data_IF_462043060467
#
_entry.id   IF_462043060467
#
_cell.length_a   1.000
_cell.length_b   1.000
_cell.length_c   1.000
_cell.angle_alpha   90.00
_cell.angle_beta   90.00
_cell.angle_gamma   90.00
#
_symmetry.space_group_name_H-M   'P 1'
#
loop_
_entity.id
_entity.type
_entity.pdbx_description
1 polymer ?
#
# COMPACT_ATOMS: atom_id res chain seq x y z
N UNK A 1 16.67 12.57 -25.39
CA UNK A 1 17.44 12.04 -24.45
C UNK A 1 16.06 11.87 -23.19
N UNK A 2 15.31 12.62 -22.88
CA UNK A 2 13.78 12.24 -22.48
C UNK A 2 12.51 11.30 -22.73
N UNK A 3 12.77 11.62 -24.69
CA UNK A 3 11.51 10.67 -24.69
C UNK A 3 12.54 8.87 -24.73
N UNK A 4 13.94 8.98 -25.49
CA UNK A 4 14.55 7.50 -25.12
C UNK A 4 14.22 6.73 -23.75
N UNK A 5 14.09 7.37 -22.60
CA UNK A 5 13.91 7.37 -21.27
C UNK A 5 12.88 6.54 -20.92
N UNK A 6 11.74 7.27 -21.52
CA UNK A 6 10.54 7.42 -21.61
C UNK A 6 10.08 6.05 -22.28
N UNK A 7 10.83 6.20 -23.36
CA UNK A 7 10.33 4.50 -24.01
C UNK A 7 10.76 3.24 -23.55
N UNK A 8 12.30 3.30 -22.96
CA UNK A 8 12.89 2.20 -22.21
C UNK A 8 11.76 2.12 -21.39
N UNK A 9 11.35 3.28 -20.26
CA UNK A 9 10.88 2.62 -18.90
C UNK A 9 9.70 2.13 -19.35
N UNK A 10 8.86 2.58 -20.83
CA UNK A 10 7.94 2.05 -20.66
C UNK A 10 7.65 0.27 -21.08
N UNK A 11 9.03 0.13 -21.61
CA UNK A 11 9.17 -1.22 -22.50
C UNK A 11 9.76 -2.22 -21.07
N UNK A 12 10.03 -1.12 -20.07
CA UNK A 12 10.92 -2.24 -18.78
C UNK A 12 9.40 -2.44 -18.01
N UNK A 13 8.34 -1.11 -17.70
CA UNK A 13 7.52 -1.53 -17.07
C UNK A 13 6.34 -2.13 -17.51
N UNK A 14 6.11 -2.42 -18.98
CA UNK A 14 5.13 -2.90 -19.19
C UNK A 14 5.53 -4.94 -19.34
N UNK A 15 7.16 -5.57 -18.82
CA UNK A 15 7.34 -6.63 -18.66
C UNK A 15 7.15 -6.58 -17.15
N UNK A 16 7.40 -5.70 -16.13
CA UNK A 16 7.26 -5.92 -14.47
C UNK A 16 5.90 -6.05 -14.26
N UNK A 17 4.65 -4.96 -14.63
CA UNK A 17 3.46 -5.48 -14.39
C UNK A 17 2.93 -5.95 -15.55
N UNK A 18 3.17 -6.93 -16.64
CA UNK A 18 2.98 -7.83 -17.88
C UNK A 18 2.05 -8.80 -17.19
N UNK A 19 2.28 -9.73 -18.04
CA UNK A 19 2.09 -11.21 -17.99
C UNK A 19 3.25 -11.89 -17.00
N UNK A 20 4.54 -12.00 -16.90
CA UNK A 20 5.63 -12.47 -16.03
C UNK A 20 5.41 -11.90 -14.41
N UNK A 21 4.96 -11.18 -14.10
CA UNK A 21 4.77 -10.97 -12.93
C UNK A 21 3.62 -10.55 -11.95
N UNK A 22 2.55 -11.08 -13.20
CA UNK A 22 1.51 -11.28 -12.99
C UNK A 22 1.44 -12.79 -12.79
N UNK A 23 1.74 -13.52 -12.99
CA UNK A 23 2.48 -15.56 -13.25
C UNK A 23 2.75 -15.12 -11.54
N UNK A 24 4.18 -14.25 -11.41
CA UNK A 24 5.05 -14.64 -10.24
C UNK A 24 3.97 -14.31 -8.94
N UNK A 25 3.39 -13.18 -9.08
CA UNK A 25 2.81 -13.04 -7.86
C UNK A 25 1.59 -14.11 -7.63
N UNK A 26 0.62 -14.31 -8.23
CA UNK A 26 -0.48 -15.43 -8.31
C UNK A 26 -0.06 -16.85 -7.81
N UNK A 27 0.87 -16.98 -8.69
CA UNK A 27 1.93 -18.32 -8.34
C UNK A 27 2.04 -18.79 -7.11
N UNK A 28 3.03 -17.81 -6.58
CA UNK A 28 3.85 -17.62 -5.34
C UNK A 28 2.32 -17.29 -4.60
N UNK A 29 1.64 -16.44 -4.46
CA UNK A 29 -0.03 -16.29 -3.62
C UNK A 29 -0.77 -17.85 -3.54
N UNK A 30 -0.85 -18.10 -5.22
CA UNK A 30 -1.66 -19.83 -4.69
C UNK A 30 -0.95 -20.76 -4.04
N UNK A 31 0.19 -21.06 -4.74
CA UNK A 31 1.66 -21.92 -3.76
C UNK A 31 1.49 -21.85 -2.38
N UNK A 32 1.92 -20.76 -1.54
CA UNK A 32 1.91 -20.31 -0.20
C UNK A 32 0.13 -20.42 0.63
N UNK A 33 -0.71 -20.20 -0.02
CA UNK A 33 -2.53 -20.57 -0.32
C UNK A 33 -2.67 -21.87 0.16
N UNK A 34 -2.30 -23.43 -1.03
CA UNK A 34 -2.12 -24.50 -0.86
C UNK A 34 -1.14 -24.71 0.24
N UNK A 35 -0.04 -24.40 0.32
CA UNK A 35 1.06 -24.96 1.22
C UNK A 35 0.65 -24.81 2.54
N UNK A 36 0.13 -23.30 3.04
CA UNK A 36 -0.49 -23.22 4.64
C UNK A 36 -2.17 -23.77 4.61
N UNK A 37 -2.42 -24.36 3.94
CA UNK A 37 -3.95 -24.99 3.60
C UNK A 37 -5.32 -23.73 3.67
N UNK A 38 -4.81 -22.97 3.20
CA UNK A 38 -5.94 -21.63 2.82
C UNK A 38 -5.81 -21.08 4.17
N UNK A 39 -4.65 -20.60 4.56
CA UNK A 39 -4.71 -20.03 6.32
C UNK A 39 -5.34 -18.62 6.50
N UNK A 40 -5.82 -17.64 5.18
CA UNK A 40 -6.12 -16.71 5.23
C UNK A 40 -7.74 -16.95 6.11
N UNK A 41 -8.19 -17.50 5.04
CA UNK A 41 -9.40 -18.66 5.32
C UNK A 41 -9.85 -19.24 6.71
N UNK A 42 -9.21 -20.00 6.74
CA UNK A 42 -9.27 -21.16 7.87
C UNK A 42 -9.01 -20.70 8.93
N UNK A 43 -8.18 -19.26 9.50
CA UNK A 43 -7.89 -18.93 10.69
C UNK A 43 -8.24 -17.54 10.85
N UNK A 44 -9.34 -17.12 9.70
CA UNK A 44 -9.91 -15.35 9.96
C UNK A 44 -9.96 -14.73 11.21
N UNK A 45 -10.76 -15.93 12.00
CA UNK A 45 -11.10 -15.83 13.28
C UNK A 45 -9.92 -15.12 14.15
N UNK A 46 -8.84 -16.75 14.15
CA UNK A 46 -7.92 -16.26 15.01
C UNK A 46 -7.00 -14.33 14.44
N UNK A 47 -7.18 -14.50 13.13
CA UNK A 47 -6.67 -13.20 12.96
C UNK A 47 -7.50 -12.24 13.79
N UNK A 48 -8.50 -11.96 13.29
CA UNK A 48 -9.48 -10.80 13.70
C UNK A 48 -9.28 -11.03 15.15
N UNK A 49 -9.44 -11.91 16.20
CA UNK A 49 -8.84 -12.18 17.78
C UNK A 49 -7.65 -11.47 17.77
N UNK A 50 -6.60 -11.50 17.03
CA UNK A 50 -5.31 -11.07 17.69
C UNK A 50 -5.30 -9.80 17.21
N UNK A 51 -6.03 -8.96 16.73
CA UNK A 51 -5.61 -7.86 15.63
C UNK A 51 -6.53 -7.08 16.16
N UNK A 52 -8.10 -7.02 16.05
CA UNK A 52 -8.92 -5.91 16.70
C UNK A 52 -9.23 -6.43 18.16
N UNK A 53 -9.41 -7.90 18.23
CA UNK A 53 -9.57 -8.28 19.52
C UNK A 53 -8.91 -7.76 20.73
N UNK A 54 -7.41 -7.82 20.39
CA UNK A 54 -6.21 -6.79 21.13
C UNK A 54 -6.02 -5.33 21.12
N UNK A 55 -6.92 -4.50 20.01
CA UNK A 55 -6.87 -3.06 20.08
C UNK A 55 -7.52 -2.52 21.36
N UNK A 56 -8.65 -2.84 22.26
CA UNK A 56 -8.84 -2.29 23.19
C UNK A 56 -8.16 -2.80 24.83
N UNK A 57 -7.40 -3.81 24.55
CA UNK A 57 -6.72 -4.13 25.32
C UNK A 57 -5.42 -3.07 25.59
N UNK A 58 -5.02 -2.19 26.51
CA UNK A 58 -3.57 -1.56 26.56
C UNK A 58 -2.32 -2.31 26.43
N UNK A 59 -2.04 -2.16 25.24
CA UNK A 59 -0.38 -2.70 25.50
C UNK A 59 0.80 -2.33 26.17
N UNK A 60 0.96 -2.56 27.12
CA UNK A 60 2.53 -2.18 27.48
C UNK A 60 3.06 -1.23 26.73
N UNK A 61 3.69 -0.46 27.15
CA UNK A 61 4.78 0.13 25.76
C UNK A 61 5.83 -0.65 25.70
N UNK A 62 6.39 -0.49 24.37
CA UNK A 62 7.30 -1.27 23.51
C UNK A 62 8.61 -0.87 24.25
N UNK A 63 9.33 -1.81 24.41
CA UNK A 63 10.89 -1.45 24.98
C UNK A 63 12.24 -0.33 24.35
N UNK A 64 13.20 -0.32 24.02
CA UNK A 64 13.62 0.66 23.43
C UNK A 64 14.23 -0.26 21.73
N UNK A 65 13.88 1.25 21.17
CA UNK A 65 14.17 0.34 19.53
C UNK A 65 12.89 -0.51 19.00
N UNK A 66 12.04 -0.84 19.70
CA UNK A 66 10.84 -1.50 19.27
C UNK A 66 9.41 -0.47 19.26
N UNK A 67 8.63 -1.05 18.68
CA UNK A 67 7.23 -0.25 18.67
C UNK A 67 6.11 -1.42 18.77
N UNK A 68 4.94 -1.10 19.51
CA UNK A 68 4.08 -1.80 19.98
C UNK A 68 3.20 -2.87 18.10
N UNK A 69 2.84 -4.00 18.40
CA UNK A 69 2.40 -4.92 16.77
C UNK A 69 1.42 -3.87 16.66
N UNK A 70 0.60 -3.18 17.59
CA UNK A 70 -0.44 -1.91 16.67
C UNK A 70 0.13 -1.29 16.00
N UNK A 71 0.84 -0.44 16.37
CA UNK A 71 1.79 0.43 15.82
C UNK A 71 2.79 0.03 14.59
N UNK A 72 2.93 -1.08 14.64
CA UNK A 72 3.64 -1.81 13.79
C UNK A 72 2.52 -1.56 12.76
N UNK A 73 1.50 -2.28 12.48
CA UNK A 73 0.64 -2.40 11.42
C UNK A 73 -0.10 -1.10 10.96
N UNK A 74 -0.47 -0.10 11.89
CA UNK A 74 -0.39 1.18 11.44
C UNK A 74 0.02 1.87 10.87
N UNK A 75 1.55 1.90 10.83
CA UNK A 75 3.14 1.93 10.30
C UNK A 75 3.00 1.23 9.20
N UNK A 76 2.34 -0.05 9.15
CA UNK A 76 2.26 -0.53 7.33
C UNK A 76 1.20 -0.17 6.67
N UNK A 77 -0.07 0.10 7.32
CA UNK A 77 -1.35 0.88 6.58
C UNK A 77 -1.27 1.99 6.36
N UNK A 78 -0.56 2.87 7.40
CA UNK A 78 -0.18 4.35 6.92
C UNK A 78 0.33 4.31 5.35
N UNK A 79 1.27 3.44 5.07
CA UNK A 79 2.11 3.53 3.72
C UNK A 79 0.98 2.84 2.48
N UNK A 80 0.36 1.73 3.19
CA UNK A 80 -0.43 1.01 1.90
C UNK A 80 -1.95 1.36 1.78
N UNK A 81 -2.65 2.36 2.87
CA UNK A 81 -3.76 2.86 2.94
C UNK A 81 -3.64 4.16 2.51
N UNK A 82 -3.40 4.58 0.91
CA UNK A 82 -2.85 5.83 0.60
C UNK A 82 -3.78 6.29 -0.43
N UNK A 83 -2.92 7.37 -1.91
CA UNK A 83 -3.79 7.08 -2.92
C UNK A 83 -4.10 6.29 -3.92
N UNK A 84 -3.56 5.00 -3.89
CA UNK A 84 -3.97 3.60 -4.50
C UNK A 84 -4.93 3.60 -3.69
N UNK A 85 -5.73 3.59 -3.00
CA UNK A 85 -6.72 3.22 -2.46
C UNK A 85 -8.06 3.75 -3.03
N UNK A 86 -7.79 5.03 -3.66
CA UNK A 86 -9.06 6.20 -3.86
C UNK A 86 -8.42 6.40 -5.77
N UNK A 87 -7.31 6.89 -5.96
CA UNK A 87 -6.74 6.89 -7.76
C UNK A 87 -6.73 6.10 -7.99
N UNK A 88 -6.29 4.88 -7.75
CA UNK A 88 -5.50 4.13 -8.30
C UNK A 88 -6.83 2.77 -8.29
N UNK A 89 -8.31 2.61 -7.48
CA UNK A 89 -9.24 2.51 -7.72
C UNK A 89 -9.85 3.06 -8.95
N UNK A 90 -10.31 3.93 -9.08
CA UNK A 90 -10.73 4.92 -9.80
C UNK A 90 -10.25 4.78 -11.24
N UNK A 91 -8.81 4.73 -11.35
CA UNK A 91 -7.85 4.06 -12.60
C UNK A 91 -8.51 3.14 -13.17
N UNK A 92 -7.74 1.83 -12.30
CA UNK A 92 -8.50 0.67 -12.27
C UNK A 92 -10.16 0.07 -13.39
N UNK A 93 -10.65 1.21 -12.67
CA UNK A 93 -11.97 0.82 -13.47
C UNK A 93 -12.34 1.57 -14.54
N UNK A 94 -11.43 2.69 -14.99
CA UNK A 94 -11.62 3.40 -16.38
C UNK A 94 -10.74 2.46 -17.15
N UNK A 95 -9.92 2.29 -16.58
CA UNK A 95 -8.92 1.10 -17.46
C UNK A 95 -9.64 0.01 -17.99
N UNK A 96 -9.25 -1.23 -16.47
CA UNK A 96 -10.06 -2.20 -17.05
C UNK A 96 -11.31 -2.54 -16.58
N UNK A 97 -11.83 -1.36 -16.86
CA UNK A 97 -13.66 -1.52 -16.17
C UNK A 97 -13.39 -1.92 -15.48
N UNK A 98 -15.20 -2.09 -14.83
CA UNK A 98 -15.67 -2.29 -13.14
C UNK A 98 -15.30 -3.42 -12.68
N UNK A 99 -14.79 -4.49 -13.90
CA UNK A 99 -14.40 -6.08 -13.75
C UNK A 99 -12.88 -6.10 -12.87
N UNK A 100 -11.93 -5.22 -12.82
CA UNK A 100 -11.12 -5.10 -12.60
C UNK A 100 -10.96 -4.89 -10.91
N UNK A 101 -12.44 -4.49 -10.24
CA UNK A 101 -12.22 -4.71 -9.14
C UNK A 101 -12.45 -6.30 -8.64
N UNK A 102 -12.95 -7.12 -9.12
CA UNK A 102 -13.17 -8.77 -9.12
C UNK A 102 -11.49 -8.78 -8.94
N UNK A 103 -10.69 -8.77 -9.99
CA UNK A 103 -9.59 -9.19 -9.86
C UNK A 103 -8.53 -8.63 -9.07
N UNK A 104 -9.09 -7.10 -7.85
CA UNK A 104 -8.38 -6.80 -7.14
C UNK A 104 -8.86 -7.84 -6.05
N UNK A 105 -9.75 -8.30 -5.82
CA UNK A 105 -10.49 -9.08 -4.74
C UNK A 105 -9.29 -10.52 -4.88
N UNK A 106 -9.45 -11.09 -5.75
CA UNK A 106 -8.62 -12.24 -6.02
C UNK A 106 -7.17 -12.11 -5.45
N UNK A 107 -6.42 -10.98 -6.17
CA UNK A 107 -5.01 -10.67 -6.08
C UNK A 107 -4.86 -10.46 -4.39
N UNK A 108 -6.20 -9.64 -3.52
CA UNK A 108 -5.47 -9.15 -2.05
C UNK A 108 -5.80 -10.33 -1.37
N UNK A 109 -6.81 -11.64 -1.95
CA UNK A 109 -7.18 -13.02 -1.56
C UNK A 109 -5.62 -13.32 -0.99
N UNK A 110 -5.07 -14.19 -2.13
CA UNK A 110 -3.58 -14.36 -2.59
C UNK A 110 -2.86 -13.61 -2.21
N UNK A 111 -2.84 -12.45 -1.94
CA UNK A 111 -1.73 -11.62 -1.60
C UNK A 111 -2.02 -11.53 0.14
N UNK A 112 -2.80 -12.25 1.23
CA UNK A 112 -3.13 -11.86 2.49
C UNK A 112 -2.31 -12.87 2.92
N UNK A 113 -1.67 -14.22 1.90
CA UNK A 113 -0.74 -15.00 2.81
C UNK A 113 0.56 -14.76 2.55
N UNK A 114 0.64 -14.26 1.14
CA UNK A 114 1.91 -13.55 0.78
C UNK A 114 2.68 -12.71 1.66
N UNK A 115 1.57 -11.73 2.20
CA UNK A 115 2.13 -10.51 3.37
C UNK A 115 2.34 -11.45 4.78
N UNK A 116 1.53 -12.25 5.00
CA UNK A 116 1.42 -13.12 6.10
C UNK A 116 3.03 -13.70 6.21
N UNK A 117 3.58 -14.07 4.98
CA UNK A 117 4.71 -14.69 4.70
C UNK A 117 5.95 -14.24 5.17
N UNK A 118 5.93 -13.00 4.44
CA UNK A 118 6.26 -11.62 4.11
C UNK A 118 6.64 -11.17 5.67
N UNK A 119 5.72 -10.95 6.75
CA UNK A 119 6.11 -10.13 7.80
C UNK A 119 6.53 -11.24 8.98
N UNK A 120 5.94 -12.89 8.70
CA UNK A 120 6.71 -14.08 9.60
C UNK A 120 8.10 -13.91 9.00
N UNK A 121 8.61 -13.91 8.45
CA UNK A 121 9.80 -14.18 7.86
C UNK A 121 10.86 -12.76 7.86
N UNK A 122 10.17 -11.53 8.01
CA UNK A 122 10.76 -10.34 8.72
C UNK A 122 10.89 -10.27 9.82
N UNK A 123 10.12 -10.83 10.86
CA UNK A 123 10.57 -10.91 12.27
C UNK A 123 10.86 -12.28 12.58
N UNK A 124 11.01 -13.04 12.15
CA UNK A 124 12.20 -13.88 12.44
C UNK A 124 13.54 -13.90 12.08
N UNK A 125 13.53 -13.48 11.30
CA UNK A 125 15.08 -12.78 10.78
C UNK A 125 15.34 -11.64 10.57
N UNK A 126 14.39 -10.82 11.29
CA UNK A 126 15.33 -9.22 11.91
C UNK A 126 16.34 -9.48 12.63
N UNK A 127 17.46 -8.42 13.32
CA UNK A 127 18.40 -7.98 13.88
C UNK A 127 18.20 -6.68 14.82
N UNK A 128 19.17 -6.71 15.36
CA UNK A 128 19.12 -5.13 16.10
C UNK A 128 20.50 -4.63 15.35
N UNK A 129 19.83 -3.41 14.96
CA UNK A 129 21.23 -2.25 14.34
C UNK A 129 21.96 -2.10 16.21
N UNK A 130 23.14 -1.20 15.84
CA UNK A 130 24.07 -0.40 16.99
C UNK A 130 23.16 0.54 17.91
N UNK A 131 21.85 1.20 17.37
CA UNK A 131 21.28 2.20 18.41
C UNK A 131 20.48 0.79 19.36
N UNK A 132 20.31 -0.33 18.74
CA UNK A 132 19.71 -1.41 19.56
C UNK A 132 18.25 -1.36 18.80
N UNK A 133 17.87 -0.95 17.59
CA UNK A 133 16.74 -0.98 17.18
C UNK A 133 16.51 -1.92 16.19
N UNK A 134 15.11 -2.85 16.33
CA UNK A 134 15.03 -4.19 15.47
C UNK A 134 14.78 -3.43 14.03
N UNK A 135 15.72 -4.31 13.01
CA UNK A 135 15.97 -4.04 11.41
C UNK A 135 15.15 -5.63 10.68
N UNK A 136 14.57 -5.52 9.91
CA UNK A 136 14.51 -6.38 9.27
C UNK A 136 13.20 -5.94 8.05
N UNK A 137 13.32 -7.22 7.53
CA UNK A 137 12.99 -7.02 5.70
C UNK A 137 13.32 -7.61 4.51
N UNK A 138 12.55 -7.88 3.54
CA UNK A 138 13.47 -8.67 2.66
C UNK A 138 15.16 -8.79 2.52
N UNK A 139 15.44 -7.60 2.35
CA UNK A 139 17.58 -7.58 2.51
C UNK A 139 17.80 -8.44 3.79
N UNK A 140 17.08 -8.15 4.88
CA UNK A 140 17.11 -9.52 6.08
C UNK A 140 16.79 -10.78 5.68
N UNK A 141 15.61 -10.81 5.16
CA UNK A 141 15.79 -12.79 5.41
C UNK A 141 16.05 -13.27 3.96
N UNK A 142 16.66 -12.73 3.01
CA UNK A 142 17.17 -12.86 2.33
C UNK A 142 18.67 -12.99 2.86
N UNK A 143 19.83 -12.34 2.96
CA UNK A 143 20.57 -12.61 3.61
C UNK A 143 20.68 -13.82 4.85
N UNK A 144 20.20 -13.19 5.87
CA UNK A 144 19.99 -14.24 6.94
C UNK A 144 19.16 -15.94 7.20
N UNK A 145 18.31 -15.56 5.89
CA UNK A 145 17.68 -17.09 5.57
C UNK A 145 18.23 -17.85 4.40
N UNK A 146 18.51 -17.44 3.18
CA UNK A 146 19.26 -18.27 2.05
C UNK A 146 20.93 -18.20 2.18
N UNK A 147 20.79 -17.18 3.62
CA UNK A 147 23.09 -17.16 3.49
C UNK A 147 23.29 -16.65 2.79
N UNK A 148 24.56 -15.93 2.96
CA UNK A 148 25.64 -15.22 2.14
C UNK A 148 25.82 -14.90 0.55
N UNK A 149 25.68 -16.08 0.05
CA UNK A 149 25.41 -16.45 -1.58
C UNK A 149 24.56 -15.49 -2.22
N UNK A 150 23.01 -15.39 -1.77
CA UNK A 150 21.90 -14.91 -1.68
C UNK A 150 21.88 -13.21 -1.60
N UNK A 151 22.95 -12.67 -0.66
CA UNK A 151 23.47 -11.01 -0.69
C UNK A 151 22.75 -10.33 -1.85
N UNK A 152 23.19 -10.56 -2.76
CA UNK A 152 23.39 -9.71 -4.09
C UNK A 152 21.35 -9.71 -4.44
N UNK A 153 20.80 -10.38 -3.93
CA UNK A 153 19.32 -10.00 -4.29
C UNK A 153 18.47 -8.84 -3.28
N UNK A 154 19.15 -9.43 -1.82
CA UNK A 154 19.07 -8.24 -0.76
C UNK A 154 19.20 -6.58 -1.19
N UNK A 155 20.61 -6.68 -2.14
CA UNK A 155 20.84 -5.49 -2.15
C UNK A 155 20.77 -5.02 -3.65
N UNK A 156 19.81 -6.03 -4.60
CA UNK A 156 18.68 -5.17 -5.65
C UNK A 156 17.74 -4.80 -4.95
N UNK A 157 16.57 -5.23 -4.17
CA UNK A 157 16.06 -5.07 -3.66
C UNK A 157 16.09 -4.01 -3.00
N UNK A 158 17.34 -3.60 -2.00
CA UNK A 158 17.25 -2.14 -1.04
C UNK A 158 17.83 -1.42 -2.64
N UNK A 159 17.99 -1.34 -3.75
CA UNK A 159 18.07 -0.20 -4.21
C UNK A 159 17.09 0.11 -5.02
N UNK A 160 16.50 -0.73 -5.81
CA UNK A 160 14.44 -0.61 -6.08
C UNK A 160 14.28 0.01 -4.99
N UNK A 161 14.12 -0.74 -3.89
CA UNK A 161 13.63 0.49 -3.32
C UNK A 161 13.67 1.76 -2.84
N UNK A 162 14.78 2.39 -2.80
CA UNK A 162 15.42 3.39 -2.80
C UNK A 162 14.86 4.39 -3.79
N UNK A 163 15.05 3.92 -4.88
CA UNK A 163 14.51 4.37 -6.73
C UNK A 163 12.96 4.72 -6.31
N UNK A 164 12.43 3.53 -5.43
CA UNK A 164 10.80 3.63 -5.77
C UNK A 164 10.24 4.60 -4.47
N UNK A 165 11.31 4.73 -3.14
CA UNK A 165 10.23 5.57 -2.06
C UNK A 165 10.34 6.93 -2.65
N UNK A 166 11.11 7.49 -3.04
CA UNK A 166 11.48 8.78 -3.76
C UNK A 166 10.56 9.26 -4.74
N UNK A 167 9.95 8.66 -5.78
CA UNK A 167 8.51 8.41 -6.56
C UNK A 167 7.31 8.33 -5.69
N UNK A 168 7.41 6.86 -6.00
CA UNK A 168 5.58 6.46 -5.46
C UNK A 168 5.76 6.57 -3.81
N UNK A 169 6.52 6.35 -3.05
CA UNK A 169 6.51 7.05 -1.68
C UNK A 169 6.18 8.45 -1.26
N UNK A 170 6.79 9.30 -2.31
CA UNK A 170 6.72 10.71 -1.73
C UNK A 170 6.30 11.62 -2.85
N UNK A 171 7.03 11.76 -4.01
CA UNK A 171 6.82 12.50 -4.88
C UNK A 171 5.43 12.52 -5.49
N UNK A 172 4.48 11.89 -5.37
CA UNK A 172 3.33 11.36 -6.29
C UNK A 172 2.58 11.73 -5.10
N UNK A 173 2.84 11.01 -3.88
CA UNK A 173 1.80 11.35 -2.77
C UNK A 173 1.91 12.85 -2.74
N UNK A 174 2.82 13.67 -2.70
CA UNK A 174 2.74 15.37 -2.13
C UNK A 174 1.91 15.66 -3.42
N UNK A 175 2.11 15.25 -4.64
CA UNK A 175 1.44 16.18 -6.19
C UNK A 175 -0.29 15.88 -5.33
N UNK A 176 -0.06 14.79 -5.07
CA UNK A 176 -2.31 14.30 -5.00
C UNK A 176 -2.55 14.89 -3.73
N UNK A 177 -1.37 15.03 -2.78
CA UNK A 177 -2.18 16.07 -1.69
C UNK A 177 -2.49 17.59 -2.50
N UNK A 178 -1.43 18.19 -3.00
CA UNK A 178 -1.62 19.56 -3.84
C UNK A 178 -2.68 19.92 -4.43
N UNK A 179 -2.81 19.00 -5.66
CA UNK A 179 -3.85 18.54 -6.60
C UNK A 179 -5.72 18.42 -6.02
N UNK A 180 -5.51 17.39 -4.62
CA UNK A 180 -6.69 18.03 -3.79
C UNK A 180 -7.38 18.91 -3.35
N UNK A 181 -6.28 19.69 -2.80
CA UNK A 181 -6.28 20.82 -2.36
C UNK A 181 -6.74 21.88 -2.85
N UNK A 182 -5.81 21.90 -4.65
CA UNK A 182 -6.66 22.94 -5.80
C UNK A 182 -7.59 22.99 -5.95
N UNK A 183 -8.15 21.23 -6.41
CA UNK A 183 -9.54 20.86 -6.58
C UNK A 183 -10.20 21.74 -5.75
N UNK A 184 -10.33 21.32 -4.42
CA UNK A 184 -11.36 22.08 -3.06
C UNK A 184 -11.14 23.19 -3.82
N UNK A 185 -10.34 24.64 -3.48
CA UNK A 185 -10.19 25.83 -3.81
C UNK A 185 -10.41 26.65 -4.90
N UNK A 186 -10.44 25.83 -5.96
CA UNK A 186 -11.26 26.45 -7.35
C UNK A 186 -12.55 25.60 -7.36
N UNK A 187 -12.68 24.86 -6.85
CA UNK A 187 -14.48 24.76 -6.56
C UNK A 187 -15.60 25.23 -5.79
N UNK A 188 -14.73 26.30 -4.87
CA UNK A 188 -15.09 27.19 -3.98
C UNK A 188 -15.30 28.77 -4.44
N UNK A 189 -14.27 28.40 -5.80
CA UNK A 189 -14.09 30.10 -6.47
C UNK A 189 -13.05 30.92 -5.84
N UNK A 190 -12.67 30.17 -4.58
CA UNK A 190 -11.04 30.88 -3.74
C UNK A 190 -10.00 31.23 -4.80
N UNK A 191 -9.59 30.32 -5.58
CA UNK A 191 -8.95 30.39 -6.62
C UNK A 191 -8.94 30.26 -7.81
N UNK A 192 -8.04 30.78 -9.01
CA UNK A 192 -8.73 29.94 -10.86
C UNK A 192 -7.80 29.05 -10.82
N UNK A 193 -8.26 28.36 -11.97
CA UNK A 193 -7.07 27.39 -12.74
C UNK A 193 -6.18 27.90 -13.06
N UNK A 194 -4.73 27.28 -12.52
CA UNK A 194 -3.62 27.71 -13.16
C UNK A 194 -3.16 28.99 -12.09
N UNK A 195 -3.77 29.45 -10.93
CA UNK A 195 -2.83 30.18 -10.25
C UNK A 195 -2.41 30.40 -9.25
N UNK A 196 -1.98 28.50 -8.94
CA UNK A 196 -2.33 27.91 -7.71
C UNK A 196 -0.49 27.83 -7.33
N UNK A 197 0.44 27.88 -8.57
CA UNK A 197 1.79 27.64 -7.70
C UNK A 197 2.79 28.04 -6.94
N UNK A 198 2.06 29.50 -6.34
CA UNK A 198 2.58 30.09 -5.35
C UNK A 198 2.19 29.06 -3.72
N UNK A 199 1.31 28.94 -3.77
CA UNK A 199 0.03 28.04 -2.95
C UNK A 199 0.81 26.87 -2.69
N UNK A 200 0.75 26.13 -4.05
CA UNK A 200 1.97 24.61 -3.61
C UNK A 200 3.13 24.92 -3.57
N UNK A 201 4.01 25.44 -4.30
CA UNK A 201 5.28 25.88 -3.36
C UNK A 201 5.25 26.10 -2.02
N UNK A 202 4.33 26.46 -1.37
CA UNK A 202 4.23 26.79 0.54
C UNK A 202 3.79 25.17 0.77
N UNK A 203 2.90 25.26 -0.03
CA UNK A 203 1.81 23.57 0.22
C UNK A 203 3.59 22.43 0.81
N UNK A 204 4.27 22.51 -0.14
CA UNK A 204 5.54 21.86 -0.54
C UNK A 204 6.31 21.48 0.63
N UNK A 205 6.62 23.27 1.10
CA UNK A 205 7.54 23.55 1.78
C UNK A 205 7.23 22.80 3.55
N UNK A 206 5.77 22.95 3.54
CA UNK A 206 4.93 22.90 4.71
C UNK A 206 5.35 21.42 4.95
N UNK A 207 4.74 20.73 3.87
CA UNK A 207 5.15 19.27 3.82
C UNK A 207 6.64 18.68 4.24
N UNK A 208 7.18 19.50 3.67
CA UNK A 208 8.82 19.19 3.97
C UNK A 208 9.32 18.93 5.55
N UNK A 209 8.93 20.64 5.57
CA UNK A 209 9.23 20.97 7.66
C UNK A 209 7.99 19.47 8.25
N UNK A 210 7.10 19.48 7.91
CA UNK A 210 6.37 18.16 8.85
C UNK A 210 7.01 17.10 8.80
N UNK A 211 7.38 16.32 7.69
CA UNK A 211 7.57 15.21 7.10
C UNK A 211 8.81 14.99 8.08
N UNK A 212 9.93 15.79 7.50
CA UNK A 212 11.14 15.93 8.21
C UNK A 212 11.11 16.15 9.98
N UNK A 213 10.19 16.78 10.54
CA UNK A 213 10.38 16.28 11.89
C UNK A 213 10.09 15.30 12.48
N UNK A 214 9.12 14.77 11.86
CA UNK A 214 8.33 13.14 11.92
C UNK A 214 9.44 11.90 11.73
N UNK A 215 10.15 12.13 10.43
CA UNK A 215 10.48 11.18 10.26
C UNK A 215 12.09 11.03 11.12
N UNK A 216 13.03 11.99 11.25
CA UNK A 216 14.04 12.48 11.91
C UNK A 216 13.60 12.10 13.73
N UNK A 217 12.40 11.79 13.91
CA UNK A 217 12.52 10.92 15.51
C UNK A 217 12.14 9.40 15.21
N UNK A 218 12.56 8.64 14.18
CA UNK A 218 12.34 7.58 13.79
C UNK A 218 10.96 6.55 14.14
N UNK A 219 11.19 5.32 14.15
CA UNK A 219 10.07 4.05 13.98
C UNK A 219 9.31 5.09 14.99
N UNK A 220 9.74 5.17 16.21
CA UNK A 220 8.80 5.42 17.56
C UNK A 220 7.55 6.80 17.16
N UNK A 221 8.37 7.70 16.75
CA UNK A 221 7.41 8.57 16.06
C UNK A 221 6.58 8.33 15.17
N UNK A 222 7.15 8.10 14.40
CA UNK A 222 5.88 7.40 13.13
C UNK A 222 4.89 6.27 13.28
N UNK A 223 5.27 5.74 14.32
CA UNK A 223 4.37 4.47 15.05
C UNK A 223 3.02 5.35 15.58
N UNK A 224 3.76 6.07 16.16
CA UNK A 224 3.19 7.03 17.17
C UNK A 224 2.04 8.16 16.17
N UNK A 225 2.62 8.63 15.29
CA UNK A 225 1.37 9.50 14.23
C UNK A 225 0.63 8.45 13.66
N UNK A 226 1.28 7.63 13.00
CA UNK A 226 0.33 6.49 12.54
C UNK A 226 -0.61 5.72 13.26
N UNK A 227 -0.36 5.52 14.21
CA UNK A 227 -1.76 4.58 15.42
C UNK A 227 -2.75 5.83 15.24
N UNK A 228 -2.86 7.05 15.41
CA UNK A 228 -3.65 8.21 15.41
C UNK A 228 -4.38 8.33 14.54
N UNK A 229 -3.26 8.70 13.24
CA UNK A 229 -4.29 8.94 12.27
C UNK A 229 -5.15 8.18 11.05
N UNK A 230 -4.29 6.91 11.27
CA UNK A 230 -4.77 5.84 10.20
C UNK A 230 -6.16 5.06 10.88
N UNK A 231 -6.63 4.85 11.76
CA UNK A 231 -7.58 4.64 12.32
C UNK A 231 -8.70 5.63 12.12
N UNK A 232 -8.72 7.03 12.48
CA UNK A 232 -9.73 8.13 12.12
C UNK A 232 -9.82 7.97 10.66
N UNK A 233 -8.81 8.40 9.71
CA UNK A 233 -8.73 8.35 8.75
C UNK A 233 -9.73 7.41 7.75
N UNK A 234 -9.54 6.02 7.74
CA UNK A 234 -9.95 4.77 7.66
C UNK A 234 -10.89 5.15 7.74
N UNK A 235 -11.90 5.50 9.29
CA UNK A 235 -13.53 5.26 9.68
C UNK A 235 -14.09 6.58 9.02
N UNK A 236 -13.31 7.47 9.02
CA UNK A 236 -14.28 8.72 8.29
C UNK A 236 -14.35 8.18 6.68
N UNK A 237 -13.68 7.69 6.02
CA UNK A 237 -13.34 7.28 4.63
C UNK A 237 -14.49 5.93 4.43
N UNK A 238 -15.23 5.29 5.12
CA UNK A 238 -16.00 4.42 5.15
C UNK A 238 -16.99 4.44 5.40
N UNK A 239 -17.21 5.08 6.73
CA UNK A 239 -18.55 6.05 6.73
C UNK A 239 -19.23 7.29 6.08
N UNK A 240 -18.62 7.38 5.31
CA UNK A 240 -19.03 8.41 4.16
C UNK A 240 -19.02 7.87 3.52
N UNK A 241 -18.49 6.76 3.08
CA UNK A 241 -18.57 5.52 1.25
C UNK A 241 -19.66 4.75 1.58
N UNK A 242 -19.53 4.43 2.95
CA UNK A 242 -21.12 3.69 3.32
C UNK A 242 -22.23 4.78 3.17
N UNK A 243 -22.29 6.15 3.15
CA UNK A 243 -23.61 6.55 3.34
C UNK A 243 -23.57 7.37 1.66
N UNK A 244 -22.47 7.36 0.50
CA UNK A 244 -22.87 7.29 -0.96
C UNK A 244 -24.00 6.03 -0.79
N UNK A 245 -23.23 4.83 -0.99
CA UNK A 245 -23.95 3.52 -0.56
C UNK A 245 -25.49 3.07 -0.53
N UNK A 246 -25.51 3.94 1.05
CA UNK A 246 -27.15 3.60 1.55
C UNK A 246 -27.62 4.91 0.56
N UNK A 247 -27.50 5.94 0.53
CA UNK A 247 -28.38 7.21 -0.22
C UNK A 247 -28.29 6.38 -2.02
N UNK A 248 -27.57 5.43 -2.36
CA UNK A 248 -28.03 4.94 -3.99
C UNK A 248 -27.84 3.26 -4.11
N UNK A 249 -28.75 2.85 -2.57
CA UNK A 249 -28.65 1.64 -2.16
C UNK A 249 -29.76 0.61 -3.66
N UNK A 250 -30.26 1.33 -4.68
CA UNK A 250 -30.75 1.01 -5.79
C UNK A 250 -29.94 0.72 -6.99
N UNK A 251 -28.49 1.16 -6.97
CA UNK A 251 -27.83 0.99 -7.59
C UNK A 251 -26.92 -0.29 -7.10
N UNK A 252 -26.94 -0.75 -6.25
CA UNK A 252 -25.97 -1.63 -5.47
C UNK A 252 -25.54 -3.10 -6.28
N UNK A 253 -26.85 -3.49 -6.35
CA UNK A 253 -27.13 -4.92 -7.60
C UNK A 253 -26.69 -4.66 -8.49
N UNK A 254 -26.88 -3.73 -9.53
CA UNK A 254 -25.98 -3.48 -10.38
C UNK A 254 -24.44 -3.07 -10.64
N UNK A 255 -23.91 -2.23 -9.24
CA UNK A 255 -22.65 -2.24 -8.95
C UNK A 255 -21.91 -3.48 -9.28
N UNK A 256 -22.58 -4.40 -8.33
CA UNK A 256 -21.89 -5.85 -8.40
C UNK A 256 -21.97 -7.12 -9.35
N UNK A 257 -22.85 -6.37 -10.12
CA UNK A 257 -23.22 -7.57 -11.49
C UNK A 257 -22.40 -7.08 -12.52
N UNK A 258 -21.98 -5.68 -12.51
CA UNK A 258 -20.97 -5.24 -13.31
C UNK A 258 -19.57 -5.28 -12.78
N UNK A 259 -19.45 -5.64 -11.60
CA UNK A 259 -18.40 -6.04 -11.41
C UNK A 259 -17.69 -7.27 -11.38
N UNK A 260 -18.94 -8.51 -11.88
CA UNK A 260 -18.68 -9.58 -11.79
C UNK A 260 -18.40 -10.37 -13.29
N UNK A 261 -19.82 -9.37 -14.14
CA UNK A 261 -20.34 -9.63 -15.29
C UNK A 261 -18.53 -8.85 -16.24
N UNK A 262 -18.09 -7.61 -15.40
CA UNK A 262 -17.17 -7.32 -16.39
C UNK A 262 -15.76 -7.94 -15.80
N UNK A 263 -15.39 -9.01 -14.90
CA UNK A 263 -14.21 -9.44 -14.69
C UNK A 263 -14.44 -10.83 -15.50
N UNK A 264 -15.22 -10.92 -16.59
CA UNK A 264 -14.97 -11.64 -17.10
C UNK A 264 -15.19 -11.66 -19.16
N UNK A 265 -15.85 -10.69 -18.92
CA UNK A 265 -16.82 -10.35 -20.24
C UNK A 265 -16.56 -8.42 -19.78
N UNK A 266 -15.70 -7.45 -19.85
CA UNK A 266 -15.50 -6.33 -19.86
C UNK A 266 -16.28 -5.65 -21.38
N UNK A 267 -16.02 -6.07 -22.52
CA UNK A 267 -16.74 -5.77 -23.29
C UNK A 267 -18.36 -5.31 -23.18
N UNK A 268 -19.07 -6.54 -22.40
CA UNK A 268 -20.70 -5.95 -22.47
C UNK A 268 -20.95 -5.31 -21.36
N UNK A 269 -20.05 -4.45 -20.45
CA UNK A 269 -19.94 -3.34 -19.31
C UNK A 269 -19.52 -2.39 -19.78
N UNK A 270 -18.59 -2.22 -20.62
CA UNK A 270 -17.74 -0.82 -21.27
C UNK A 270 -18.13 -0.47 -22.64
N UNK A 271 -19.56 -1.18 -23.26
CA UNK A 271 -19.65 -0.69 -24.60
C UNK A 271 -18.80 -0.82 -25.48
N UNK A 272 -17.48 -1.71 -25.10
CA UNK A 272 -16.24 -2.21 -26.07
C UNK A 272 -14.98 -1.92 -25.86
N UNK A 273 -15.06 -1.11 -24.98
CA UNK A 273 -14.13 0.41 -25.16
C UNK A 273 -12.83 -0.92 -24.40
N UNK A 274 -13.45 -1.92 -23.35
CA UNK A 274 -12.44 -2.68 -22.79
C UNK A 274 -12.26 -3.53 -23.43
N UNK A 275 -11.31 -3.88 -24.57
CA UNK A 275 -11.88 -5.49 -25.74
C UNK A 275 -11.32 -6.86 -24.74
N UNK A 276 -10.72 -6.82 -24.00
CA UNK A 276 -10.22 -7.98 -23.49
C UNK A 276 -10.12 -8.15 -21.96
N UNK A 277 -10.43 -9.49 -21.58
CA UNK A 277 -10.04 -9.88 -19.99
C UNK A 277 -9.20 -9.49 -19.20
N UNK A 278 -8.12 -10.08 -20.12
CA UNK A 278 -6.85 -9.64 -19.53
C UNK A 278 -6.40 -8.38 -18.89
N UNK A 279 -6.97 -7.25 -19.66
CA UNK A 279 -6.72 -5.97 -19.19
C UNK A 279 -7.61 -5.68 -18.03
N UNK A 280 -8.48 -6.47 -17.81
CA UNK A 280 -9.13 -5.90 -16.13
C UNK A 280 -8.53 -7.08 -15.23
N UNK A 281 -7.95 -8.15 -15.70
CA UNK A 281 -6.72 -8.73 -14.74
C UNK A 281 -5.65 -8.16 -14.49
N UNK A 282 -4.85 -8.10 -15.72
CA UNK A 282 -4.11 -7.18 -15.29
C UNK A 282 -4.06 -6.12 -14.46
N UNK A 283 -5.04 -4.81 -14.72
CA UNK A 283 -5.43 -3.74 -14.05
C UNK A 283 -6.08 -4.02 -12.78
N UNK A 284 -6.60 -4.54 -12.69
CA UNK A 284 -7.08 -5.10 -11.16
C UNK A 284 -5.67 -5.77 -10.22
N UNK A 285 -4.96 -6.40 -10.90
CA UNK A 285 -4.17 -7.38 -10.20
C UNK A 285 -2.59 -6.19 -9.85
N UNK A 286 -2.62 -5.20 -10.92
CA UNK A 286 -1.31 -4.38 -10.60
C UNK A 286 -1.94 -3.40 -9.46
N UNK A 287 -3.23 -3.00 -9.67
CA UNK A 287 -3.58 -1.56 -8.76
C UNK A 287 -4.41 -2.22 -7.53
N UNK A 288 -4.35 -3.82 -7.46
CA UNK A 288 -4.67 -4.03 -6.08
C UNK A 288 -2.87 -4.00 -5.13
N UNK A 289 -2.38 -4.66 -5.68
CA UNK A 289 -0.91 -4.90 -5.21
C UNK A 289 -0.07 -3.84 -5.21
N UNK A 290 -0.46 -2.96 -6.26
CA UNK A 290 0.35 -0.97 -5.66
C UNK A 290 -0.31 -0.61 -4.61
N UNK A 291 -1.87 -1.02 -3.87
CA UNK A 291 -2.51 -0.71 -2.91
C UNK A 291 -2.07 -1.25 -1.69
N UNK A 292 -2.14 -2.62 -1.84
CA UNK A 292 -1.93 -3.35 -0.26
C UNK A 292 -0.36 -3.72 -0.22
N UNK A 293 0.38 -3.64 -1.27
CA UNK A 293 1.68 -3.97 -1.41
C UNK A 293 2.14 -5.32 -0.93
N UNK A 294 1.25 -6.28 -1.51
CA UNK A 294 1.79 -8.06 -1.24
C UNK A 294 2.57 -8.45 -2.16
N UNK A 295 3.22 -8.66 -2.28
CA UNK A 295 4.36 -9.71 -2.77
C UNK A 295 5.93 -8.86 -3.22
N UNK A 296 5.60 -7.42 -2.54
CA UNK A 296 6.61 -6.09 -2.88
C UNK A 296 7.45 -6.49 -1.55
N UNK A 297 7.18 -6.68 -0.48
CA UNK A 297 7.85 -7.21 0.88
C UNK A 297 8.00 -5.86 2.06
N UNK A 298 7.57 -4.56 1.02
CA UNK A 298 7.95 -3.32 1.71
C UNK A 298 7.60 -2.73 3.07
N UNK A 299 5.82 -3.42 4.07
CA UNK A 299 5.32 -3.32 4.83
C UNK A 299 6.20 -4.34 5.66
N UNK A 300 6.66 -5.43 5.03
CA UNK A 300 7.37 -6.26 6.45
C UNK A 300 8.64 -5.57 7.13
N UNK A 301 8.87 -4.57 6.66
CA UNK A 301 10.33 -3.78 7.25
C UNK A 301 9.43 -3.24 8.12
N UNK A 302 8.44 -2.37 8.45
CA UNK A 302 7.83 -1.75 9.38
C UNK A 302 7.04 -2.68 10.51
N UNK A 303 6.29 -4.00 9.90
CA UNK A 303 6.32 -5.11 11.14
C UNK A 303 7.19 -5.92 11.69
N UNK A 304 8.74 -5.73 11.21
CA UNK A 304 10.03 -6.18 11.66
C UNK A 304 10.20 -5.19 12.96
N UNK A 305 9.85 -4.46 13.21
CA UNK A 305 10.02 -3.54 13.98
C UNK A 305 9.04 -3.86 15.54
N UNK A 306 8.28 -4.60 15.10
CA UNK A 306 7.11 -4.88 16.56
C UNK A 306 7.66 -5.81 17.47
N UNK A 307 7.74 -5.39 19.07
CA UNK A 307 7.75 -6.12 19.98
C UNK A 307 6.77 -7.47 20.27
N UNK A 308 7.14 -8.49 19.61
CA UNK A 308 5.91 -9.86 19.72
C UNK A 308 7.26 -11.05 19.86
N UNK A 309 6.65 -11.87 20.90
CA UNK A 309 7.03 -13.16 21.77
C UNK A 309 7.22 -14.30 20.28
N UNK A 310 6.36 -14.02 18.82
CA UNK A 310 6.43 -15.01 17.63
C UNK A 310 6.04 -14.35 16.69
N UNK A 311 7.22 -14.41 15.64
CA UNK A 311 6.74 -13.86 14.17
C UNK A 311 5.36 -14.27 13.52
N UNK A 312 5.19 -15.53 14.21
CA UNK A 312 3.38 -15.73 13.39
C UNK A 312 2.49 -14.95 13.97
N UNK A 313 2.42 -14.45 15.09
CA UNK A 313 1.79 -13.30 15.73
C UNK A 313 1.53 -12.69 14.83
N UNK A 314 2.69 -11.85 14.73
CA UNK A 314 2.48 -10.25 13.68
C UNK A 314 2.40 -10.75 12.21
N UNK A 315 2.37 -12.10 11.68
CA UNK A 315 2.29 -12.53 10.47
C UNK A 315 0.89 -12.41 10.33
N UNK A 316 0.03 -12.74 11.43
CA UNK A 316 -1.55 -12.74 11.19
C UNK A 316 -1.88 -10.98 10.96
N UNK A 317 -1.06 -10.13 11.41
CA UNK A 317 -1.72 -8.87 10.95
C UNK A 317 -1.29 -8.51 9.90
N UNK A 318 -0.47 -8.90 9.02
CA UNK A 318 0.15 -8.69 7.54
C UNK A 318 -1.30 -9.34 6.65
N UNK A 319 -1.94 -10.33 7.20
CA UNK A 319 -3.31 -11.11 6.59
C UNK A 319 -4.35 -10.11 7.14
N UNK A 320 -4.32 -9.19 7.99
CA UNK A 320 -5.62 -7.75 8.60
C UNK A 320 -5.13 -6.69 7.71
N UNK A 321 -4.03 -6.58 6.99
CA UNK A 321 -3.59 -5.34 6.74
C UNK A 321 -4.31 -5.47 5.63
N UNK A 322 -4.26 -6.86 3.90
CA UNK A 322 -4.50 -6.25 3.06
C UNK A 322 -6.12 -6.65 3.37
N UNK A 323 -6.71 -7.50 3.74
CA UNK A 323 -8.24 -7.36 4.30
C UNK A 323 -8.41 -6.14 4.31
N UNK A 324 -8.35 -5.02 5.10
CA UNK A 324 -8.28 -3.52 5.48
C UNK A 324 -8.61 -2.66 4.60
N UNK A 325 -6.62 -2.82 3.55
CA UNK A 325 -6.64 -2.18 2.79
C UNK A 325 -7.59 -2.27 1.43
N UNK A 326 -7.62 -3.32 0.87
CA UNK A 326 -8.38 -3.87 -0.51
C UNK A 326 -9.45 -4.00 -0.71
N UNK A 327 -9.94 -5.14 0.70
CA UNK A 327 -11.41 -5.56 0.30
C UNK A 327 -12.08 -4.58 1.53
N UNK A 328 -11.92 -3.79 2.14
CA UNK A 328 -12.56 -2.95 2.66
C UNK A 328 -12.35 -1.83 2.24
N UNK A 329 -11.28 -0.96 1.89
CA UNK A 329 -11.52 0.33 1.07
C UNK A 329 -11.26 0.73 0.14
N UNK A 330 -10.71 0.10 -0.59
CA UNK A 330 -10.60 -0.28 -1.95
C UNK A 330 -12.52 -0.97 -2.94
N UNK A 331 -12.68 -1.46 -1.81
CA UNK A 331 -14.17 -1.86 -2.75
C UNK A 331 -15.24 -0.54 -2.00
N UNK A 332 -15.12 -0.39 -1.01
CA UNK A 332 -16.31 1.02 -0.92
C UNK A 332 -15.79 2.05 -1.70
N UNK A 333 -14.45 2.30 -2.02
CA UNK A 333 -14.36 3.34 -3.24
C UNK A 333 -14.42 3.00 -4.69
N UNK A 334 -14.92 1.73 -4.97
CA UNK A 334 -15.31 1.25 -5.88
C UNK A 334 -17.01 1.16 -6.19
N UNK A 335 -17.16 0.76 -5.06
CA UNK A 335 -18.64 0.83 -4.86
C UNK A 335 -19.25 2.39 -4.96
N UNK A 336 -18.92 3.93 -4.59
CA UNK A 336 -18.58 4.97 -4.15
C UNK A 336 -19.08 5.38 -5.84
N UNK A 337 -17.81 4.97 -6.21
CA UNK A 337 -17.97 5.09 -7.99
C UNK A 337 -18.80 4.71 -9.08
N UNK A 338 -19.19 3.15 -8.46
CA UNK A 338 -20.11 2.42 -9.40
C UNK A 338 -21.69 2.96 -8.93
N UNK A 339 -22.07 3.19 -7.45
CA UNK A 339 -23.60 3.30 -6.92
C UNK A 339 -23.55 5.01 -7.45
N UNK A 340 -22.73 5.49 -7.20
CA UNK A 340 -23.51 6.97 -7.53
C UNK A 340 -23.26 7.54 -8.76
N UNK A 341 -23.23 6.73 -10.23
CA UNK A 341 -23.99 6.99 -11.61
C UNK A 341 -23.50 8.46 -11.63
N UNK A 342 -22.13 8.63 -11.58
CA UNK A 342 -21.21 9.34 -12.19
C UNK A 342 -20.33 8.59 -13.48
N UNK A 343 -20.33 9.45 -14.63
CA UNK A 343 -20.00 9.34 -15.98
C UNK A 343 -18.60 8.77 -15.78
N UNK A 344 -18.31 7.64 -16.21
CA UNK A 344 -16.88 6.71 -16.66
C UNK A 344 -16.70 6.82 -17.87
N UNK A 345 -15.64 7.47 -18.20
CA UNK A 345 -14.46 7.75 -19.42
C UNK A 345 -13.85 6.63 -19.49
N UNK A 346 -14.12 5.07 -20.24
CA UNK A 346 -13.63 3.99 -20.17
C UNK A 346 -12.59 4.07 -20.93
N UNK A 347 -11.32 3.67 -20.96
CA UNK A 347 -10.31 3.22 -21.73
C UNK A 347 -9.04 4.57 -21.67
N UNK A 348 -9.75 5.69 -20.57
CA UNK A 348 -8.63 6.74 -20.63
C UNK A 348 -8.41 6.69 -18.50
N UNK A 349 -7.09 7.21 -18.59
CA UNK A 349 -6.72 7.30 -17.21
C UNK A 349 -7.61 8.09 -16.69
N UNK A 350 -7.79 7.72 -15.29
CA UNK A 350 -9.10 8.36 -14.17
C UNK A 350 -7.95 8.13 -12.75
N UNK A 351 -8.13 9.27 -12.12
CA UNK A 351 -7.40 9.42 -10.55
C UNK A 351 -8.57 9.77 -9.77
N UNK A 352 -8.02 10.50 -8.77
CA UNK A 352 -8.62 11.10 -7.78
C UNK A 352 -10.19 11.69 -7.73
N UNK A 353 -10.04 12.09 -9.37
CA UNK A 353 -11.25 12.69 -9.63
C UNK A 353 -12.54 12.27 -9.75
N UNK A 354 -12.55 10.95 -9.86
CA UNK A 354 -13.37 10.43 -10.54
C UNK A 354 -14.15 9.99 -9.03
N UNK A 355 -13.32 9.57 -8.28
CA UNK A 355 -13.80 9.05 -6.60
C UNK A 355 -14.22 10.47 -5.97
N UNK A 356 -14.17 11.64 -6.24
CA UNK A 356 -14.40 12.90 -5.73
C UNK A 356 -15.72 13.04 -6.27
N UNK A 357 -15.38 12.82 -7.82
CA UNK A 357 -17.22 13.47 -8.22
C UNK A 357 -18.60 12.07 -8.00
N UNK A 358 -17.63 10.96 -7.40
CA UNK A 358 -18.64 10.33 -6.63
C UNK A 358 -19.38 10.41 -5.26
N UNK A 359 -18.16 11.15 -4.86
CA UNK A 359 -19.13 11.59 -3.28
C UNK A 359 -19.73 13.00 -3.72
N UNK A 360 -18.98 13.95 -4.31
CA UNK A 360 -19.83 15.08 -4.75
C UNK A 360 -21.13 15.12 -5.42
N UNK A 361 -21.29 14.18 -6.25
CA UNK A 361 -22.58 13.62 -6.73
C UNK A 361 -23.88 13.51 -5.69
N UNK A 362 -23.38 12.92 -4.61
CA UNK A 362 -24.48 12.32 -3.52
C UNK A 362 -24.52 13.66 -2.47
N UNK A 363 -23.19 14.19 -2.29
CA UNK A 363 -23.05 14.80 -0.87
C UNK A 363 -22.66 16.85 -1.67
N UNK A 364 -23.47 17.00 -2.35
CA UNK A 364 -22.83 18.31 -2.88
C UNK A 364 -21.25 18.17 -3.04
N UNK A 365 -21.04 20.15 -3.21
CA UNK A 365 -19.66 20.55 -3.46
C UNK A 365 -19.05 20.25 -2.43
N UNK A 366 -19.68 20.30 -1.13
CA UNK A 366 -19.23 20.59 0.61
C UNK A 366 -18.15 19.82 0.75
N UNK A 367 -18.21 18.49 0.52
CA UNK A 367 -18.00 16.96 0.22
C UNK A 367 -16.00 17.22 -0.34
N UNK A 368 -15.80 18.38 -1.36
CA UNK A 368 -14.48 18.45 -1.41
C UNK A 368 -13.37 18.74 -0.98
N UNK A 369 -14.02 19.55 0.55
CA UNK A 369 -12.88 19.65 1.54
C UNK A 369 -12.28 18.40 2.36
N UNK A 370 -13.76 17.67 2.41
CA UNK A 370 -13.58 16.14 3.12
C UNK A 370 -13.06 15.81 2.24
N UNK A 371 -12.96 15.59 1.26
CA UNK A 371 -12.01 14.49 0.44
C UNK A 371 -10.84 15.18 0.28
N UNK A 372 -10.31 16.52 -0.12
CA UNK A 372 -9.08 16.46 0.36
C UNK A 372 -8.15 16.73 1.62
N UNK A 373 -9.03 16.81 2.48
CA UNK A 373 -8.37 16.09 4.29
C UNK A 373 -7.97 14.82 3.93
N UNK A 374 -9.14 13.97 3.51
CA UNK A 374 -8.64 12.86 3.74
C UNK A 374 -7.31 12.20 2.61
N UNK A 375 -7.64 12.40 1.59
CA UNK A 375 -6.54 12.56 0.71
C UNK A 375 -5.23 13.33 1.03
N UNK A 376 -5.28 14.68 2.10
CA UNK A 376 -4.21 14.95 2.61
C UNK A 376 -3.63 13.86 3.93
N UNK A 377 -4.40 13.17 4.50
CA UNK A 377 -4.17 12.46 5.28
C UNK A 377 -3.37 11.00 5.02
N UNK A 378 -4.19 10.46 3.80
CA UNK A 378 -3.33 9.30 3.24
C UNK A 378 -2.20 9.35 2.79
N UNK A 379 -2.13 10.65 2.11
CA UNK A 379 -1.35 10.74 1.27
C UNK A 379 0.20 10.97 2.27
N UNK A 380 -0.54 11.48 3.16
CA UNK A 380 0.87 11.78 4.35
C UNK A 380 1.16 11.07 4.97
N UNK A 381 0.51 10.36 5.34
CA UNK A 381 0.61 8.66 5.98
C UNK A 381 1.43 7.94 5.44
N UNK A 382 1.30 8.05 3.52
CA UNK A 382 1.80 6.77 3.11
C UNK A 382 3.51 7.86 2.65
N UNK A 383 3.65 8.62 2.81
CA UNK A 383 5.27 9.68 2.86
C UNK A 383 5.63 9.30 4.34
N UNK A 384 5.44 9.19 5.44
CA UNK A 384 6.03 8.55 6.49
C UNK A 384 6.19 7.39 6.48
N UNK A 385 4.99 5.85 6.28
CA UNK A 385 5.17 4.67 5.69
C UNK A 385 6.48 4.52 5.24
N UNK A 386 6.78 5.06 3.71
CA UNK A 386 8.03 5.18 2.87
C UNK A 386 9.09 5.47 3.34
N UNK A 387 9.53 6.47 4.16
CA UNK A 387 10.32 7.26 4.50
C UNK A 387 11.08 6.28 5.26
N UNK A 388 9.81 5.83 6.00
CA UNK A 388 10.95 4.27 6.65
C UNK A 388 11.56 3.12 6.14
N UNK A 389 10.58 2.94 5.39
CA UNK A 389 10.81 2.05 3.80
C UNK A 389 12.54 2.11 3.60
N UNK A 390 12.57 3.01 2.76
CA UNK A 390 13.67 4.29 2.56
C UNK A 390 15.01 3.95 3.43
N UNK A 391 14.75 4.55 4.08
CA UNK A 391 15.41 4.75 5.89
C UNK A 391 16.44 3.45 5.63
N UNK A 392 15.24 2.28 5.83
CA UNK A 392 16.27 0.76 6.09
C UNK A 392 16.76 0.24 4.98
N UNK A 393 16.34 0.60 3.75
CA UNK A 393 16.85 -0.27 2.65
C UNK A 393 18.49 0.69 2.30
N UNK A 394 18.33 2.11 2.28
CA UNK A 394 19.65 2.71 2.54
C UNK A 394 20.98 2.18 3.75
N UNK A 395 20.02 1.95 5.20
CA UNK A 395 21.28 1.67 6.08
C UNK A 395 21.51 0.53 6.02
N UNK A 396 20.85 -0.85 5.07
CA UNK A 396 21.31 -1.87 4.80
C UNK A 396 22.50 -1.66 4.04
N UNK A 397 22.60 -1.01 2.82
CA UNK A 397 23.39 -0.92 1.74
C UNK A 397 24.74 0.23 2.57
N UNK A 398 24.07 1.05 3.11
CA UNK A 398 25.26 2.48 3.48
C UNK A 398 25.51 2.46 5.16
N UNK A 399 24.86 1.40 5.80
CA UNK A 399 24.96 1.63 7.07
C UNK A 399 24.26 2.53 8.16
N UNK A 400 24.28 2.84 9.19
CA UNK A 400 23.24 3.63 10.06
C UNK A 400 23.25 4.98 9.57
N UNK A 401 25.06 5.38 9.42
CA UNK A 401 24.81 7.02 9.15
C UNK A 401 24.45 7.67 8.53
N UNK A 402 23.93 6.52 7.13
CA UNK A 402 23.03 7.26 6.30
C UNK A 402 21.53 7.82 6.42
N UNK A 403 20.70 7.02 7.30
CA UNK A 403 20.09 7.69 7.71
C UNK A 403 19.47 8.60 7.70
N UNK A 404 20.03 10.07 8.96
CA UNK A 404 19.35 10.84 8.87
C UNK A 404 19.53 12.07 7.72
N UNK A 405 21.34 11.38 6.66
CA UNK A 405 21.46 12.19 5.52
C UNK A 405 20.21 11.49 4.42
N UNK A 406 19.78 10.79 4.44
CA UNK A 406 18.51 10.01 3.75
C UNK A 406 16.85 10.58 3.91
N UNK A 407 16.61 10.70 5.14
CA UNK A 407 15.70 11.55 5.39
C UNK A 407 15.38 12.99 5.62
N UNK A 408 16.24 13.40 5.73
CA UNK A 408 16.78 14.80 4.81
C UNK A 408 16.09 14.77 3.46
N UNK A 409 17.19 14.10 2.49
CA UNK A 409 17.45 14.27 1.82
C UNK A 409 15.47 14.27 0.78
N UNK A 410 15.29 12.88 1.54
CA UNK A 410 13.86 12.13 1.08
C UNK A 410 12.66 13.22 1.62
N UNK A 411 12.99 14.11 2.14
CA UNK A 411 11.97 15.35 2.93
C UNK A 411 11.96 16.52 1.61
N UNK A 412 12.70 16.56 1.09
CA UNK A 412 13.34 17.87 0.74
C UNK A 412 12.61 17.19 -1.05
N UNK A 413 12.46 16.39 -0.76
CA UNK A 413 11.88 15.51 -2.39
C UNK A 413 10.20 15.93 -2.28
N UNK A 414 9.75 16.54 -1.02
CA UNK A 414 8.49 17.23 -1.74
C UNK A 414 7.81 18.13 -2.13
N UNK A 415 9.14 18.91 -2.13
CA UNK A 415 8.97 20.53 -3.08
C UNK A 415 9.07 20.03 -4.34
N UNK A 416 9.52 18.86 -4.84
CA UNK A 416 9.81 18.59 -6.43
C UNK A 416 8.29 18.35 -6.39
N UNK A 417 7.60 17.08 -5.85
CA UNK A 417 6.28 16.56 -5.73
C UNK A 417 5.76 17.87 -6.06
N UNK A 418 5.58 18.74 -5.16
CA UNK A 418 4.44 19.85 -5.06
C UNK A 418 4.66 20.81 -6.19
N UNK A 419 5.56 21.14 -7.19
CA UNK A 419 5.88 21.99 -7.94
C UNK A 419 6.25 21.16 -9.47
N UNK A 420 6.44 19.90 -9.98
CA UNK A 420 6.92 19.58 -10.70
C UNK A 420 5.89 18.58 -11.55
N UNK A 421 5.46 18.69 -12.64
CA UNK A 421 4.70 17.87 -13.52
C UNK A 421 5.35 16.40 -13.20
N UNK A 422 5.42 15.38 -12.95
CA UNK A 422 5.67 14.14 -12.44
C UNK A 422 5.51 12.91 -13.51
N UNK A 423 4.94 12.94 -14.60
CA UNK A 423 4.23 11.65 -15.54
C UNK A 423 5.42 10.55 -16.06
N UNK A 424 6.51 11.48 -16.41
CA UNK A 424 7.14 10.57 -16.03
C UNK A 424 8.50 9.89 -14.78
N UNK A 425 8.47 10.73 -14.06
CA UNK A 425 8.67 10.14 -12.84
C UNK A 425 7.58 9.01 -11.92
N UNK A 426 6.61 9.45 -11.84
CA UNK A 426 6.11 8.38 -11.62
C UNK A 426 5.96 7.17 -12.08
N UNK A 427 5.69 7.15 -13.75
CA UNK A 427 6.07 5.80 -14.44
C UNK A 427 7.74 4.80 -14.08
N UNK A 428 8.78 5.93 -14.02
CA UNK A 428 9.76 5.13 -13.28
C UNK A 428 9.81 4.21 -12.02
N UNK A 429 9.06 5.46 -11.47
CA UNK A 429 8.97 4.72 -10.16
C UNK A 429 7.80 3.70 -9.61
N UNK A 430 7.35 3.77 -10.36
CA UNK A 430 5.91 2.65 -10.66
C UNK A 430 6.74 1.28 -11.16
N UNK A 431 7.74 1.71 -11.94
CA UNK A 431 8.79 0.29 -12.77
C UNK A 431 9.07 0.01 -11.06
N UNK A 432 9.91 0.99 -10.54
CA UNK A 432 10.77 0.64 -9.65
C UNK A 432 10.56 0.03 -8.44
N UNK A 433 9.03 0.11 -8.31
CA UNK A 433 8.51 -0.52 -7.39
C UNK A 433 7.95 -1.53 -7.78
N UNK A 434 7.58 -2.32 -9.01
CA UNK A 434 7.49 -3.88 -9.78
C UNK A 434 8.58 -4.41 -9.11
N UNK A 435 9.49 -3.95 -10.17
CA UNK A 435 11.12 -4.51 -9.61
C UNK A 435 11.10 -5.07 -8.34
N UNK A 436 10.46 -4.61 -7.20
CA UNK A 436 11.02 -4.98 -5.76
C UNK A 436 10.39 -6.16 -5.64
N UNK A 437 9.33 -6.61 -6.25
CA UNK A 437 8.38 -8.10 -5.87
C UNK A 437 9.14 -8.99 -6.36
N UNK A 438 10.03 -8.91 -7.45
CA UNK A 438 10.73 -10.10 -7.73
C UNK A 438 11.92 -10.47 -6.95
N UNK A 439 12.83 -10.20 -6.35
CA UNK A 439 13.63 -10.19 -5.75
C UNK A 439 12.98 -10.85 -4.19
N UNK A 440 11.69 -10.32 -3.59
CA UNK A 440 11.05 -10.53 -2.96
C UNK A 440 10.66 -11.91 -2.88
N UNK A 441 9.47 -12.13 -3.83
CA UNK A 441 9.04 -13.05 -4.00
C UNK A 441 9.39 -14.59 -4.12
N UNK A 442 10.95 -14.62 -5.11
CA UNK A 442 11.94 -15.45 -5.00
C UNK A 442 12.31 -15.62 -3.27
N UNK A 443 12.63 -15.00 -2.91
CA UNK A 443 12.90 -15.46 -1.39
C UNK A 443 11.66 -15.83 -0.60
N UNK A 444 10.92 -15.02 -1.08
CA UNK A 444 9.53 -15.94 0.23
C UNK A 444 9.32 -17.12 -1.02
N UNK A 445 9.37 -17.37 -2.02
CA UNK A 445 8.97 -18.54 -2.76
C UNK A 445 9.81 -20.15 -1.74
N UNK A 446 10.87 -19.54 -1.82
CA UNK A 446 12.02 -20.26 -1.05
C UNK A 446 12.35 -20.73 0.78
N UNK A 447 12.25 -19.61 0.88
CA UNK A 447 12.00 -19.59 2.70
C UNK A 447 10.52 -20.09 2.97
N UNK A 448 9.60 -20.38 1.81
CA UNK A 448 8.20 -20.98 2.27
C UNK A 448 8.18 -22.24 3.50
N UNK A 449 9.07 -22.92 3.25
CA UNK A 449 9.12 -24.22 4.29
C UNK A 449 9.77 -23.77 5.39
N UNK A 450 9.93 -22.66 5.93
CA UNK A 450 10.44 -22.16 7.43
C UNK A 450 8.86 -21.50 7.45
N UNK A 451 7.95 -20.37 6.82
CA UNK A 451 7.39 -19.81 7.15
C UNK A 451 5.97 -21.67 8.29
N UNK A 452 5.84 -22.66 6.71
CA UNK A 452 5.27 -23.48 6.96
C UNK A 452 5.73 -24.10 8.41
N UNK A 453 6.87 -24.03 8.73
CA UNK A 453 7.29 -25.43 9.74
C UNK A 453 6.91 -24.27 11.07
N UNK A 454 7.33 -22.24 11.18
CA UNK A 454 6.59 -21.76 12.22
C UNK A 454 5.46 -21.77 12.48
N UNK A 455 4.60 -21.77 11.52
CA UNK A 455 3.14 -21.72 11.46
C UNK A 455 2.58 -23.39 11.89
N UNK A 456 3.01 -23.93 11.89
CA UNK A 456 2.69 -25.44 12.05
C UNK A 456 3.13 -25.41 13.62
N UNK A 457 4.20 -25.11 14.18
CA UNK A 457 4.43 -24.83 15.61
C UNK A 457 3.46 -24.08 16.16
N UNK A 458 3.33 -22.68 15.91
CA UNK A 458 2.67 -21.71 16.62
C UNK A 458 0.98 -22.32 16.67
N UNK A 459 0.72 -23.12 15.65
CA UNK A 459 -0.91 -23.39 16.00
C UNK A 459 -1.16 -25.08 16.87
N UNK A 460 0.01 -25.96 17.17
CA UNK A 460 0.18 -26.97 17.43
C UNK A 460 0.48 -26.44 18.94
N UNK A 461 1.03 -25.38 19.11
CA UNK A 461 1.06 -25.38 20.57
C UNK A 461 -0.28 -25.36 22.04
N UNK A 462 -0.37 -26.02 22.55
CA UNK A 462 -0.96 -26.10 23.93
C UNK A 462 -1.43 -24.31 24.07
N UNK A 463 -2.53 -24.48 24.73
CA UNK A 463 -3.22 -22.23 24.84
C UNK A 463 -2.54 -22.67 25.91
N UNK A 464 -1.75 -22.80 26.92
CA UNK A 464 -1.13 -23.03 28.29
C UNK A 464 0.14 -22.50 28.17
N UNK A 465 0.71 -22.39 27.00
CA UNK A 465 2.12 -22.26 26.80
C UNK A 465 2.19 -19.95 27.53
N UNK A 466 3.07 -20.01 28.08
CA UNK A 466 3.32 -18.46 28.94
C UNK A 466 3.39 -17.83 27.16
N UNK A 467 3.62 -18.31 26.12
CA UNK A 467 4.13 -17.52 24.72
C UNK A 467 3.05 -17.05 24.09
N UNK A 468 1.76 -17.86 24.70
CA UNK A 468 0.64 -17.46 23.90
C UNK A 468 -0.36 -16.54 24.59
N UNK A 469 0.10 -16.05 25.84
CA UNK A 469 -0.46 -14.51 26.71
C UNK A 469 0.35 -13.33 26.05
#
# INVERSE_FOLDING_TARGET
>A
MLETISSINSTVNGIVWGLPATVLIFGVGLYLSIRTGFLQFRKFGTVWQNTIGKLFHRSTEAGHGAVTPFQAVCTALAATVGTGNIAGVAGAIAIGGPGAVFWMWVSALLGMVTKYSEVTLAVHYRQKNKHGDWVGGPMYYIQNGLGKKWKWLGVLFSIFGIFAVFGTGNATQVNTIVASIDTALISFGVMEAGSTATLNLILGIVITVLVGMILLGGIKRIGHVAERLVPIMALLYVVLGLGVIVMHIENLPTAFSSIIQGAFNPTAVTGGVVGAMFTAVQKGVARGIFSNEAGLGTASIAHAGAEVNDPVQQGLFGVFEVFVDTIIICTFTALVILCSGVPITFGSDAGAELTISGFTSTYGNWITIFTAVAMCCFAFTTILGWGLYGARCSEYLFGEKVIKPFMVIYSLVAIIGATVKLDLLWSIAETFNGMMAIPNLIAVALLSPVVLKLTKEYFTRPKESPLCK
#
